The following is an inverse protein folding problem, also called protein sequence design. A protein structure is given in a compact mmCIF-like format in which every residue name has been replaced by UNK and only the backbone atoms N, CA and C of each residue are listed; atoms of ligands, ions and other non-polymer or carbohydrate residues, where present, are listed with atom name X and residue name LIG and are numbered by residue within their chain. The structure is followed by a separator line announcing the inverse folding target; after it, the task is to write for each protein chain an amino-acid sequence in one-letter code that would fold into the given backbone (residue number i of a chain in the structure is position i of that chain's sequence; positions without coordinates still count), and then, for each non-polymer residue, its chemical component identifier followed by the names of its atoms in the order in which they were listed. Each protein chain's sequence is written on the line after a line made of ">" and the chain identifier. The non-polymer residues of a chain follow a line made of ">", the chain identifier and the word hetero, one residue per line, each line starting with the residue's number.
data_IF_444832931028
#
_entry.id   IF_444832931028
#
_cell.length_a   1.000
_cell.length_b   1.000
_cell.length_c   1.000
_cell.angle_alpha   90.00
_cell.angle_beta   90.00
_cell.angle_gamma   90.00
#
_symmetry.space_group_name_H-M   'P 1'
#
loop_
_entity.id
_entity.type
_entity.pdbx_description
1 polymer ?
#
# COMPACT_ATOMS: atom_id res chain seq x y z
N UNK A 1 -13.04 -10.37 1.40
CA UNK A 1 -12.71 -9.12 1.51
C UNK A 1 -13.48 -7.84 0.68
N UNK A 2 -13.77 -8.25 -0.28
CA UNK A 2 -14.43 -7.07 -1.70
C UNK A 2 -15.60 -6.89 -1.33
N UNK A 3 -16.42 -7.38 -0.03
CA UNK A 3 -17.64 -6.67 0.06
C UNK A 3 -17.44 -5.56 1.16
N UNK A 4 -18.34 -4.68 1.02
CA UNK A 4 -18.43 -3.00 1.90
C UNK A 4 -18.43 -3.74 3.67
N UNK A 5 -19.47 -5.05 3.68
CA UNK A 5 -19.28 -5.56 4.44
C UNK A 5 -18.40 -6.43 5.47
N UNK A 6 -17.31 -6.69 4.65
CA UNK A 6 -16.06 -7.76 5.22
C UNK A 6 -15.85 -7.06 6.56
N UNK A 7 -15.97 -7.86 7.31
CA UNK A 7 -15.09 -7.79 9.23
C UNK A 7 -14.50 -8.70 8.89
N UNK A 8 -12.94 -8.61 9.63
CA UNK A 8 -12.25 -9.80 9.98
C UNK A 8 -12.58 -10.03 11.10
N UNK A 9 -12.18 -11.64 11.40
CA UNK A 9 -12.72 -12.42 12.12
C UNK A 9 -11.74 -11.79 13.35
N UNK A 10 -10.91 -11.22 13.06
CA UNK A 10 -9.90 -10.49 14.22
C UNK A 10 -10.50 -9.65 14.72
N UNK A 11 -10.73 -9.18 16.31
CA UNK A 11 -11.37 -7.65 16.45
C UNK A 11 -9.67 -6.70 16.96
N UNK A 12 -8.48 -7.78 17.06
CA UNK A 12 -7.38 -6.87 17.09
C UNK A 12 -7.09 -6.07 15.74
N UNK A 13 -7.08 -7.04 14.65
CA UNK A 13 -6.76 -6.82 13.68
C UNK A 13 -7.89 -5.69 12.90
N UNK A 14 -8.91 -5.73 13.61
CA UNK A 14 -9.80 -4.75 12.86
C UNK A 14 -9.49 -3.49 13.28
N UNK A 15 -8.92 -3.70 14.96
CA UNK A 15 -9.17 -2.13 15.31
C UNK A 15 -7.66 -1.67 14.99
N UNK A 16 -6.81 -2.22 15.04
CA UNK A 16 -5.58 -1.53 13.76
C UNK A 16 -5.82 -1.15 12.71
N UNK A 17 -6.96 -1.55 11.87
CA UNK A 17 -7.11 -1.00 10.68
C UNK A 17 -7.89 0.11 11.12
N UNK A 18 -8.97 0.36 11.31
CA UNK A 18 -9.84 1.50 12.05
C UNK A 18 -8.93 2.40 12.71
N UNK A 19 -8.00 2.30 13.38
CA UNK A 19 -7.22 3.30 13.69
C UNK A 19 -6.29 3.98 12.87
N UNK A 20 -5.08 3.24 11.73
CA UNK A 20 -4.82 3.64 10.55
C UNK A 20 -5.14 4.70 10.09
N UNK A 21 -7.02 3.90 9.70
CA UNK A 21 -7.51 5.03 8.82
C UNK A 21 -7.87 6.07 9.32
N UNK A 22 -8.49 6.26 10.53
CA UNK A 22 -8.81 7.33 11.05
C UNK A 22 -7.36 7.81 11.71
N UNK A 23 -6.07 7.98 11.83
CA UNK A 23 -5.01 8.55 12.53
C UNK A 23 -4.23 9.23 10.41
N UNK A 24 -4.81 8.43 9.15
CA UNK A 24 -4.55 8.96 8.20
C UNK A 24 -5.58 10.15 7.76
N UNK A 25 -6.52 10.04 7.90
CA UNK A 25 -7.98 10.95 8.12
C UNK A 25 -8.26 10.51 6.47
N UNK A 26 -8.29 9.32 6.25
CA UNK A 26 -8.32 9.11 4.91
C UNK A 26 -10.26 9.30 4.64
N UNK A 27 -10.06 9.93 2.68
CA UNK A 27 -11.81 10.30 2.62
C UNK A 27 -12.65 8.53 2.30
N UNK A 28 -13.37 8.73 1.90
CA UNK A 28 -13.92 7.45 2.08
C UNK A 28 -14.01 6.48 0.35
N UNK A 29 -12.98 7.34 -0.59
CA UNK A 29 -12.17 6.04 -1.82
C UNK A 29 -11.30 5.63 -1.13
N UNK A 30 -10.56 6.72 -0.12
CA UNK A 30 -9.08 6.13 0.34
C UNK A 30 -9.36 5.72 0.96
N UNK A 31 -10.32 5.02 2.14
CA UNK A 31 -10.54 4.21 3.46
C UNK A 31 -10.26 3.10 2.23
N UNK A 32 -11.55 3.19 1.46
CA UNK A 32 -11.91 2.28 0.88
C UNK A 32 -10.86 1.17 0.16
N UNK A 33 -9.76 1.47 -0.65
CA UNK A 33 -8.92 0.98 -1.08
C UNK A 33 -8.23 0.84 0.20
N UNK A 34 -7.68 1.08 0.73
CA UNK A 34 -6.78 0.96 2.03
C UNK A 34 -7.45 -0.15 2.83
N UNK A 35 -8.65 -0.16 3.16
CA UNK A 35 -9.50 -1.42 3.56
C UNK A 35 -9.53 -2.70 3.15
N UNK A 36 -9.45 -2.29 1.70
CA UNK A 36 -9.57 -3.25 0.71
C UNK A 36 -8.09 -4.62 0.82
N UNK A 37 -7.36 -3.74 0.93
CA UNK A 37 -5.69 -4.60 0.90
C UNK A 37 -5.48 -4.75 2.50
N UNK A 38 -5.82 -4.11 3.30
CA UNK A 38 -5.51 -4.42 5.11
C UNK A 38 -6.41 -5.45 5.43
N UNK A 39 -7.42 -5.76 4.36
CA UNK A 39 -7.91 -7.37 4.78
C UNK A 39 -8.22 -8.10 4.54
N UNK A 40 -7.21 -8.08 2.92
CA UNK A 40 -6.73 -9.16 2.40
C UNK A 40 -5.38 -9.32 2.62
N UNK A 41 -4.22 -8.92 3.34
CA UNK A 41 -3.59 -9.04 3.78
C UNK A 41 -3.60 -9.84 5.05
N UNK A 42 -4.71 -9.40 5.67
CA UNK A 42 -5.30 -10.43 7.19
C UNK A 42 -5.82 -11.50 6.98
N UNK A 43 -6.39 -11.88 5.74
CA UNK A 43 -7.26 -13.01 5.42
C UNK A 43 -6.88 -14.03 5.13
N UNK A 44 -5.22 -13.91 4.11
CA UNK A 44 -4.16 -14.65 3.88
C UNK A 44 -5.01 -15.76 2.75
N UNK A 45 -5.38 -14.69 1.54
CA UNK A 45 -6.22 -14.98 0.49
C UNK A 45 -4.98 -15.29 -0.71
N UNK A 46 -5.25 -16.06 -2.01
CA UNK A 46 -3.99 -16.55 -2.98
C UNK A 46 -3.46 -15.20 -3.64
N UNK A 47 -4.37 -14.17 -4.08
CA UNK A 47 -4.19 -12.92 -4.32
C UNK A 47 -4.79 -11.76 -4.47
N UNK A 48 -4.29 -10.58 -4.89
CA UNK A 48 -4.91 -9.83 -4.92
C UNK A 48 -4.17 -8.23 -5.97
N UNK A 49 -4.76 -8.19 -6.80
CA UNK A 49 -4.38 -6.96 -7.82
C UNK A 49 -5.49 -5.82 -8.01
N UNK A 50 -4.95 -4.17 -7.93
CA UNK A 50 -5.79 -3.54 -7.77
C UNK A 50 -4.94 -2.52 -8.57
N UNK A 51 -5.68 -1.47 -8.90
CA UNK A 51 -5.75 -0.26 -10.13
C UNK A 51 -6.22 0.61 -9.03
N UNK A 52 -5.31 1.66 -8.63
CA UNK A 52 -5.70 2.72 -7.91
C UNK A 52 -6.19 3.90 -8.54
N UNK A 53 -6.65 4.70 -9.52
CA UNK A 53 -6.95 5.33 -10.32
C UNK A 53 -7.36 6.57 -9.61
N UNK A 54 -7.33 7.94 -10.50
CA UNK A 54 -7.49 8.81 -10.37
C UNK A 54 -6.69 10.33 -10.80
N UNK A 55 -7.52 11.31 -10.37
CA UNK A 55 -6.43 12.72 -11.29
C UNK A 55 -5.27 12.99 -10.07
N UNK A 56 -4.48 13.87 -10.84
CA UNK A 56 -3.36 14.48 -10.08
C UNK A 56 -3.40 14.98 -8.49
N UNK A 57 -3.44 14.84 -7.80
CA UNK A 57 -3.69 15.36 -6.56
C UNK A 57 -4.51 14.91 -5.43
N UNK A 58 -5.19 13.98 -5.87
CA UNK A 58 -6.26 13.20 -4.73
C UNK A 58 -5.64 12.37 -4.15
N UNK A 59 -4.32 12.84 -3.46
CA UNK A 59 -3.93 11.61 -2.25
C UNK A 59 -3.91 10.35 -2.58
N UNK A 60 -3.73 9.38 -3.47
CA UNK A 60 -3.47 8.23 -3.56
C UNK A 60 -1.70 8.01 -3.02
N UNK A 61 -0.95 8.37 -2.82
CA UNK A 61 -0.27 8.50 -2.20
C UNK A 61 -0.04 8.29 -0.57
N UNK A 62 -1.42 9.36 -0.22
CA UNK A 62 -1.96 8.97 1.21
C UNK A 62 -1.87 7.17 1.43
N UNK A 63 -3.33 7.14 0.70
CA UNK A 63 -3.12 5.32 0.74
C UNK A 63 -2.36 4.48 1.06
N UNK A 64 -0.98 4.91 0.39
CA UNK A 64 0.00 4.14 0.61
C UNK A 64 0.65 4.22 1.59
N UNK A 65 0.87 5.90 2.19
CA UNK A 65 1.37 5.68 3.58
C UNK A 65 0.64 5.23 4.59
N UNK A 66 -0.46 4.97 4.90
CA UNK A 66 -1.52 4.65 5.29
C UNK A 66 -1.03 3.07 5.37
N UNK A 67 -0.96 2.07 3.88
CA UNK A 67 -0.62 0.98 4.26
C UNK A 67 1.19 0.37 4.69
N UNK A 68 1.82 1.50 4.04
CA UNK A 68 3.00 1.12 4.82
C UNK A 68 3.16 0.90 7.06
N UNK A 69 2.17 2.23 7.01
CA UNK A 69 2.00 2.30 8.35
C UNK A 69 1.21 1.24 8.88
N UNK A 70 0.27 0.46 8.30
CA UNK A 70 -0.26 -0.92 8.73
C UNK A 70 0.24 -1.95 8.83
N UNK A 71 1.62 -2.09 7.99
CA UNK A 71 2.42 -3.41 7.82
C UNK A 71 2.93 -3.14 8.76
N UNK A 72 3.58 -1.72 9.57
CA UNK A 72 4.84 -1.10 9.81
C UNK A 72 3.99 -2.03 11.70
N UNK A 73 3.10 -1.13 12.19
CA UNK A 73 2.40 -1.76 13.11
C UNK A 73 2.06 -3.26 13.57
N UNK A 74 1.91 -4.05 12.66
CA UNK A 74 2.26 -5.27 12.54
C UNK A 74 3.67 -5.82 12.60
N UNK A 75 4.81 -5.33 12.48
CA UNK A 75 5.65 -6.05 12.65
C UNK A 75 6.11 -6.95 11.38
N UNK A 76 5.29 -6.62 10.37
CA UNK A 76 5.03 -6.97 9.30
C UNK A 76 6.00 -6.37 7.83
N UNK A 77 6.46 -5.26 8.21
CA UNK A 77 7.34 -3.71 6.78
C UNK A 77 7.36 -4.67 6.43
N UNK A 78 8.48 -5.98 6.21
CA UNK A 78 8.96 -6.28 5.21
C UNK A 78 8.58 -7.17 4.14
N UNK A 79 7.08 -7.52 4.34
CA UNK A 79 6.26 -7.53 3.34
C UNK A 79 5.24 -7.11 2.35
N UNK A 80 5.70 -5.73 2.44
CA UNK A 80 5.52 -4.35 1.83
C UNK A 80 6.60 -3.99 0.86
N UNK A 81 6.88 -3.70 -0.52
CA UNK A 81 7.91 -2.98 -0.93
C UNK A 81 7.00 -2.13 -1.74
N UNK A 82 7.24 -0.89 -1.31
CA UNK A 82 6.88 0.26 -2.65
C UNK A 82 7.85 1.09 -3.47
N UNK A 83 7.56 0.58 -4.68
CA UNK A 83 8.15 1.01 -6.13
C UNK A 83 7.79 2.44 -6.69
N UNK A 84 8.56 2.79 -7.39
CA UNK A 84 8.35 4.12 -7.33
C UNK A 84 8.97 4.07 -9.01
N UNK A 85 8.93 4.78 -10.29
CA UNK A 85 8.91 4.95 -11.62
C UNK A 85 10.29 6.17 -11.68
N UNK A 86 10.47 6.81 -10.95
CA UNK A 86 11.41 7.43 -10.77
C UNK A 86 12.21 8.23 -9.21
N UNK A 87 13.30 8.99 -9.11
CA UNK A 87 14.21 9.15 -7.45
C UNK A 87 13.48 9.54 -7.13
N UNK A 88 12.91 10.46 -7.30
CA UNK A 88 11.94 11.31 -6.50
C UNK A 88 10.56 10.88 -6.04
N UNK A 89 10.06 9.86 -7.56
CA UNK A 89 8.77 9.40 -7.06
C UNK A 89 8.57 8.23 -5.88
N UNK A 90 10.05 7.55 -5.85
CA UNK A 90 10.15 6.29 -4.97
C UNK A 90 10.92 7.42 -3.58
N UNK A 91 11.20 7.91 -3.65
CA UNK A 91 11.97 9.23 -2.10
C UNK A 91 10.74 9.48 -1.25
N UNK A 92 9.49 10.38 -2.11
CA UNK A 92 8.18 10.75 -1.45
C UNK A 92 7.49 9.15 -0.79
N UNK A 93 7.94 8.19 -0.92
CA UNK A 93 6.80 7.34 -0.27
C UNK A 93 8.29 6.25 0.43
N UNK A 94 9.68 6.52 0.97
CA UNK A 94 10.36 5.89 1.50
C UNK A 94 10.48 4.45 0.30
N UNK A 95 10.39 4.81 -0.88
CA UNK A 95 10.23 3.04 -1.60
C UNK A 95 11.75 3.86 -2.29
N UNK A 96 11.88 2.34 -3.31
CA UNK A 96 13.12 2.03 -4.01
C UNK A 96 12.51 2.49 -5.69
N UNK A 97 13.01 2.53 -6.96
CA UNK A 97 12.73 2.34 -7.89
C UNK A 97 12.66 1.21 -8.58
N UNK A 98 11.64 0.84 -9.59
CA UNK A 98 11.80 -0.41 -9.66
C UNK A 98 12.79 -1.10 -10.85
N UNK A 99 13.43 -0.31 -11.33
CA UNK A 99 14.63 -0.71 -11.43
C UNK A 99 15.58 -0.76 -10.95
N UNK A 100 15.87 -0.36 -9.37
CA UNK A 100 16.55 -0.93 -8.69
C UNK A 100 16.44 -2.19 -7.84
N UNK A 101 14.62 -2.36 -7.98
CA UNK A 101 14.95 -3.69 -7.20
C UNK A 101 14.20 -4.74 -7.85
N UNK A 102 14.32 -4.27 -9.40
CA UNK A 102 14.21 -5.18 -10.49
C UNK A 102 15.20 -5.84 -11.23
N UNK A 103 16.54 -5.56 -10.78
CA UNK A 103 17.59 -5.31 -11.51
C UNK A 103 17.93 -4.55 -13.09
N UNK A 104 16.83 -3.99 -13.51
CA UNK A 104 16.63 -3.59 -14.61
C UNK A 104 17.93 -2.36 -15.12
N UNK A 105 18.69 -2.83 -15.66
CA UNK A 105 19.76 -1.68 -15.98
C UNK A 105 20.03 -1.42 -17.27
N UNK A 106 19.72 -0.08 -17.35
CA UNK A 106 20.36 0.83 -18.99
C UNK A 106 21.84 -0.13 -19.55
N UNK A 107 21.32 -1.21 -20.45
CA UNK A 107 22.32 -1.99 -21.01
C UNK A 107 23.40 -0.69 -21.74
N UNK A 108 23.75 0.67 -21.50
CA UNK A 108 24.35 0.79 -22.47
C UNK A 108 26.11 1.05 -22.04
N UNK A 109 26.61 -0.37 -22.03
CA UNK A 109 27.96 -1.05 -22.27
C UNK A 109 28.32 -0.64 -23.86
N UNK A 110 28.16 0.89 -24.27
CA UNK A 110 28.89 0.82 -25.08
C UNK A 110 30.87 0.60 -25.10
N UNK A 111 31.14 -0.02 -26.09
CA UNK A 111 32.48 -0.53 -25.87
C UNK A 111 33.88 0.92 -26.16
#
# INVERSE_FOLDING_TARGET
>A
YFTKYFKAKNKKAQKGVATVSTNFKLNEEQDRAFRLVANHAIAENPSLCIYLGGVGGTGKSQVIKALIKFFEDRDEGHRFIVLGPTGTSAALLNGSTYHSVLGIKDTTDSE
#
